data_IF_327874940229
#
_entry.id   IF_327874940229
#
_cell.length_a   1.000
_cell.length_b   1.000
_cell.length_c   1.000
_cell.angle_alpha   90.00
_cell.angle_beta   90.00
_cell.angle_gamma   90.00
#
_symmetry.space_group_name_H-M   'P 1'
#
loop_
_entity.id
_entity.type
_entity.pdbx_description
1 polymer ?
#
# COMPACT_ATOMS: atom_id res chain seq x y z
N UNK A 1 22.46 5.90 10.17
CA UNK A 1 20.78 6.37 10.46
C UNK A 1 20.47 7.24 10.02
N UNK A 2 21.22 8.52 9.70
CA UNK A 2 20.37 9.91 8.67
C UNK A 2 19.77 9.73 7.38
N UNK A 3 20.02 8.32 6.75
CA UNK A 3 19.60 8.06 5.29
C UNK A 3 17.85 7.53 5.60
N UNK A 4 17.86 6.82 6.74
CA UNK A 4 16.80 6.38 7.66
C UNK A 4 15.81 7.82 8.61
N UNK A 5 16.40 8.39 8.60
CA UNK A 5 15.52 9.65 9.06
C UNK A 5 14.90 10.52 8.05
N UNK A 6 15.80 10.58 6.83
CA UNK A 6 15.32 11.23 5.63
C UNK A 6 14.10 10.32 5.27
N UNK A 7 14.17 9.01 4.91
CA UNK A 7 13.26 8.46 4.31
C UNK A 7 11.83 8.58 5.44
N UNK A 8 12.01 8.34 6.57
CA UNK A 8 10.77 8.58 7.77
C UNK A 8 10.06 10.03 7.48
N UNK A 9 11.01 11.06 7.29
CA UNK A 9 10.80 12.48 6.74
C UNK A 9 9.59 12.26 5.65
N UNK A 10 10.33 12.15 4.53
CA UNK A 10 9.61 12.07 3.32
C UNK A 10 8.36 11.26 3.28
N UNK A 11 7.72 10.12 4.09
CA UNK A 11 6.55 9.99 4.43
C UNK A 11 5.71 9.96 5.42
N UNK A 12 6.15 11.19 6.65
CA UNK A 12 5.59 12.06 6.89
C UNK A 12 5.35 13.58 6.28
N UNK A 13 5.56 13.47 5.32
CA UNK A 13 5.56 14.78 4.24
C UNK A 13 4.68 14.69 2.90
N UNK A 14 3.92 12.95 3.10
CA UNK A 14 3.17 12.98 2.11
C UNK A 14 2.13 12.92 1.71
N UNK A 15 1.67 13.07 0.70
CA UNK A 15 -0.09 13.65 0.70
C UNK A 15 -0.71 12.56 1.81
N UNK A 16 -1.99 13.59 2.35
CA UNK A 16 -2.49 13.00 3.55
C UNK A 16 -1.83 12.97 4.63
N UNK A 17 -0.62 12.96 4.86
CA UNK A 17 0.13 12.67 6.18
C UNK A 17 -0.58 14.11 7.43
N UNK A 18 0.08 13.20 8.31
CA UNK A 18 -0.43 14.07 9.87
C UNK A 18 0.79 14.52 10.34
N UNK A 19 1.89 14.22 9.70
CA UNK A 19 3.03 14.40 10.45
C UNK A 19 3.63 14.15 11.76
N UNK A 20 4.99 13.99 11.69
CA UNK A 20 6.01 13.79 12.48
C UNK A 20 5.29 13.21 13.90
N UNK A 21 4.12 14.14 14.52
CA UNK A 21 3.59 13.49 16.09
C UNK A 21 2.79 12.44 15.80
N UNK A 22 2.30 11.93 14.51
CA UNK A 22 1.78 10.52 14.24
C UNK A 22 2.31 9.40 13.98
N UNK A 23 4.06 9.58 14.01
CA UNK A 23 4.76 8.70 13.56
C UNK A 23 5.32 7.70 14.72
N UNK A 24 5.03 6.38 14.93
CA UNK A 24 5.45 6.15 15.73
C UNK A 24 6.85 4.87 15.23
N UNK A 25 7.87 5.39 15.48
CA UNK A 25 9.20 4.93 14.81
C UNK A 25 10.14 4.48 16.50
N UNK A 26 10.57 3.46 16.62
CA UNK A 26 11.85 3.08 17.95
C UNK A 26 12.86 3.75 17.80
N UNK A 27 13.54 4.38 16.44
CA UNK A 27 14.70 5.04 16.55
C UNK A 27 14.75 6.55 17.52
N UNK A 28 13.33 7.74 17.88
CA UNK A 28 13.40 8.24 18.24
C UNK A 28 13.13 8.17 19.84
N UNK A 29 12.12 7.00 20.22
CA UNK A 29 12.07 6.69 21.32
C UNK A 29 13.63 5.73 21.76
N UNK A 30 14.39 5.47 20.99
CA UNK A 30 15.98 4.52 21.73
C UNK A 30 16.62 6.19 21.97
N UNK A 31 17.07 7.06 21.25
CA UNK A 31 17.54 8.50 21.46
C UNK A 31 17.32 9.37 22.86
N UNK A 32 16.00 8.58 23.05
CA UNK A 32 15.54 9.56 24.69
C UNK A 32 15.60 8.15 25.93
N UNK A 33 15.69 7.04 25.41
CA UNK A 33 16.65 6.27 26.43
C UNK A 33 17.92 5.99 26.46
N UNK A 34 18.87 6.26 25.17
CA UNK A 34 20.17 6.26 25.75
C UNK A 34 20.47 7.98 26.37
N UNK A 35 19.97 9.23 25.65
CA UNK A 35 20.30 10.73 26.65
C UNK A 35 19.98 10.73 28.16
N UNK A 36 18.89 9.36 28.62
CA UNK A 36 18.23 9.58 30.12
C UNK A 36 18.84 8.49 30.69
N UNK A 37 19.17 7.19 30.16
CA UNK A 37 19.52 5.56 30.52
C UNK A 37 21.26 5.61 30.58
N UNK A 38 21.62 6.22 29.51
CA UNK A 38 23.06 5.76 28.63
C UNK A 38 24.14 6.90 29.13
N UNK A 39 24.97 5.61 29.58
CA UNK A 39 26.05 6.16 29.51
C UNK A 39 27.08 7.55 28.87
N UNK A 40 26.31 7.04 27.49
CA UNK A 40 26.75 8.12 26.00
C UNK A 40 25.75 8.89 25.39
N UNK A 41 25.40 9.89 24.93
CA UNK A 41 24.93 10.48 24.01
C UNK A 41 24.58 9.99 22.86
N UNK A 42 25.54 8.95 22.62
CA UNK A 42 26.15 8.47 20.89
C UNK A 42 25.13 6.86 20.88
N UNK A 43 24.70 7.03 19.83
CA UNK A 43 24.17 5.83 19.03
C UNK A 43 25.06 4.74 19.57
N UNK A 44 24.58 3.30 20.13
CA UNK A 44 25.08 2.22 20.14
C UNK A 44 24.34 0.99 19.96
N UNK A 45 24.36 0.00 19.40
CA UNK A 45 23.53 -1.33 19.46
C UNK A 45 23.84 -2.00 20.91
N UNK A 46 24.53 -1.48 21.69
CA UNK A 46 24.94 -2.68 22.74
C UNK A 46 23.93 -2.61 23.68
N UNK A 47 23.17 -1.23 23.80
CA UNK A 47 22.07 -0.86 24.59
C UNK A 47 21.03 -1.66 24.31
N UNK A 48 20.69 -1.75 23.11
CA UNK A 48 19.44 -2.27 22.49
C UNK A 48 18.57 -3.59 23.07
N UNK A 49 19.04 -4.57 23.54
CA UNK A 49 18.69 -5.41 24.29
C UNK A 49 17.79 -4.12 25.37
N UNK A 50 18.76 -3.79 26.32
CA UNK A 50 18.43 -3.58 27.81
C UNK A 50 16.94 -1.97 27.24
N UNK A 51 17.24 -1.64 26.26
CA UNK A 51 16.40 -0.57 25.79
C UNK A 51 14.67 -1.59 25.70
N UNK A 52 15.02 -2.91 24.62
CA UNK A 52 13.58 -3.54 24.16
C UNK A 52 13.42 -4.51 25.71
N UNK A 53 14.25 -4.70 26.43
CA UNK A 53 13.82 -5.34 28.04
C UNK A 53 12.77 -4.59 28.89
N UNK A 54 13.46 -3.22 28.60
CA UNK A 54 12.45 -1.79 29.46
C UNK A 54 11.04 -1.96 29.80
N UNK A 55 10.59 -2.12 30.91
CA UNK A 55 9.58 -1.96 30.46
C UNK A 55 8.20 -0.75 30.18
N UNK A 56 9.16 0.44 29.88
CA UNK A 56 9.03 1.66 29.31
C UNK A 56 8.27 1.45 27.39
N UNK A 57 9.57 0.43 27.27
CA UNK A 57 9.79 0.33 25.36
C UNK A 57 9.68 -1.23 24.88
N UNK A 58 9.50 -1.46 25.96
CA UNK A 58 9.01 -3.80 25.66
C UNK A 58 8.34 -3.26 24.20
N UNK A 59 6.76 -2.56 23.58
CA UNK A 59 6.09 -2.56 23.18
C UNK A 59 6.48 -2.73 21.51
N UNK A 60 7.69 -1.66 21.43
CA UNK A 60 8.28 -1.44 20.53
C UNK A 60 9.65 -2.76 20.21
N UNK A 61 9.40 -3.99 20.42
CA UNK A 61 10.18 -5.14 20.29
C UNK A 61 9.56 -5.63 19.41
N UNK A 62 7.67 -5.71 18.90
CA UNK A 62 7.13 -6.09 18.06
C UNK A 62 7.58 -5.67 16.86
N UNK A 63 8.11 -4.46 16.63
CA UNK A 63 8.17 -2.89 15.25
C UNK A 63 9.40 -3.59 14.74
N UNK A 64 10.58 -4.40 15.85
CA UNK A 64 12.05 -4.42 14.99
C UNK A 64 12.36 -5.75 15.16
N UNK A 65 13.08 -6.54 14.33
CA UNK A 65 13.74 -7.38 14.56
C UNK A 65 15.03 -7.05 14.55
N UNK A 66 15.64 -7.68 15.78
CA UNK A 66 17.12 -7.53 16.35
C UNK A 66 17.64 -9.23 16.46
N UNK A 67 18.94 -9.08 16.60
CA UNK A 67 19.86 -10.06 16.86
C UNK A 67 20.58 -9.59 18.28
N UNK A 68 20.51 -10.77 19.24
CA UNK A 68 20.53 -9.98 20.74
C UNK A 68 22.29 -10.09 20.68
N UNK A 69 22.71 -11.04 20.35
CA UNK A 69 24.49 -11.58 20.23
C UNK A 69 24.98 -10.32 19.29
N UNK A 70 24.43 -10.03 18.17
CA UNK A 70 25.12 -9.48 17.33
C UNK A 70 24.79 -7.57 17.96
N UNK A 71 23.74 -7.60 18.85
CA UNK A 71 23.84 -6.07 19.07
C UNK A 71 24.38 -5.69 20.48
N UNK A 72 25.27 -6.97 21.40
CA UNK A 72 26.23 -6.94 22.02
C UNK A 72 27.90 -6.66 21.73
N UNK A 73 27.42 -7.36 20.30
CA UNK A 73 29.20 -7.04 20.20
C UNK A 73 29.01 -5.97 19.18
N UNK A 74 28.28 -5.07 19.41
CA UNK A 74 28.03 -3.24 18.58
C UNK A 74 28.12 -3.82 17.05
N UNK A 75 27.44 -4.93 16.34
CA UNK A 75 27.53 -4.95 14.96
C UNK A 75 26.50 -4.50 14.38
N UNK A 76 26.73 -4.18 13.41
CA UNK A 76 25.53 -3.33 12.49
C UNK A 76 24.27 -4.40 11.84
N UNK A 77 24.70 -5.27 11.87
CA UNK A 77 23.96 -6.95 11.87
C UNK A 77 22.73 -7.30 12.85
N UNK A 78 23.11 -6.23 13.82
CA UNK A 78 22.23 -6.24 14.91
C UNK A 78 20.48 -6.01 14.58
N UNK A 79 20.52 -5.27 13.63
CA UNK A 79 19.07 -4.78 13.33
C UNK A 79 19.10 -5.25 12.10
N UNK A 80 17.69 -6.67 11.62
CA UNK A 80 17.60 -7.12 10.49
C UNK A 80 16.58 -6.93 9.54
N UNK A 81 15.09 -6.15 10.32
CA UNK A 81 14.53 -5.67 9.60
C UNK A 81 13.40 -4.53 11.00
N UNK A 82 12.71 -3.67 10.10
CA UNK A 82 11.66 -3.02 11.41
C UNK A 82 10.56 -2.60 10.54
N UNK A 83 9.59 -2.07 10.91
CA UNK A 83 8.73 -1.25 10.61
C UNK A 83 8.65 -0.18 11.50
N UNK A 84 7.83 0.97 10.75
CA UNK A 84 7.31 2.43 11.59
C UNK A 84 5.88 2.71 10.72
N UNK A 85 5.27 2.88 12.08
CA UNK A 85 3.50 3.29 11.52
C UNK A 85 3.65 5.09 11.53
N UNK A 86 3.13 5.62 10.36
CA UNK A 86 2.35 6.90 10.38
C UNK A 86 1.01 6.95 10.10
N UNK A 87 0.35 8.01 10.46
CA UNK A 87 -1.27 8.27 10.74
C UNK A 87 -1.23 9.33 9.46
N UNK A 88 -2.41 9.10 8.90
CA UNK A 88 -3.42 10.16 7.79
C UNK A 88 -3.81 11.60 8.62
N UNK A 89 -3.75 12.24 8.07
CA UNK A 89 -5.35 13.70 8.61
C UNK A 89 -6.59 13.38 8.23
N UNK A 90 -7.01 13.27 8.91
CA UNK A 90 -8.90 13.52 8.62
C UNK A 90 -9.06 11.75 8.67
N UNK A 91 -10.35 11.94 8.27
CA UNK A 91 -11.04 10.63 8.38
C UNK A 91 -10.93 10.37 6.35
N UNK A 92 -9.72 9.89 6.01
CA UNK A 92 -9.76 9.40 4.37
C UNK A 92 -10.74 8.58 3.91
N UNK A 93 -11.42 8.85 2.89
CA UNK A 93 -12.24 8.16 2.44
C UNK A 93 -11.41 7.07 1.02
N UNK A 94 -12.25 5.62 0.79
CA UNK A 94 -11.21 4.98 0.02
C UNK A 94 -10.83 5.36 -0.86
N UNK A 95 -11.58 6.41 -1.72
CA UNK A 95 -10.96 6.84 -3.09
C UNK A 95 -9.88 8.11 -2.81
N UNK A 96 -9.52 8.55 -1.83
CA UNK A 96 -8.52 9.14 -1.61
C UNK A 96 -7.55 8.90 -1.31
N UNK A 97 -7.70 7.25 -0.88
CA UNK A 97 -6.43 6.51 -0.14
C UNK A 97 -5.54 6.00 -1.16
N UNK A 98 -6.49 5.99 -2.41
CA UNK A 98 -5.41 5.53 -3.41
C UNK A 98 -4.38 6.99 -4.09
N UNK A 99 -5.05 8.07 -4.19
CA UNK A 99 -4.01 8.88 -4.64
C UNK A 99 -2.58 8.55 -3.21
N UNK A 100 -2.67 8.46 -2.36
CA UNK A 100 -2.07 7.99 -1.08
C UNK A 100 -1.45 7.23 -0.99
N UNK A 101 -1.63 6.13 -1.50
CA UNK A 101 -0.86 4.92 -1.86
C UNK A 101 0.12 4.88 -2.76
N UNK A 102 -0.52 5.63 -4.18
CA UNK A 102 0.59 5.75 -5.00
C UNK A 102 1.48 6.89 -4.97
N UNK A 103 1.57 7.82 -4.05
CA UNK A 103 2.30 8.74 -3.23
C UNK A 103 3.73 7.72 -2.77
N UNK A 104 3.36 7.16 -1.27
CA UNK A 104 3.65 6.22 -0.53
C UNK A 104 4.77 5.39 -1.37
N UNK A 105 4.12 4.81 -2.50
CA UNK A 105 5.13 3.72 -3.50
C UNK A 105 5.95 4.57 -3.89
N UNK A 106 5.69 5.65 -4.90
CA UNK A 106 6.89 6.94 -5.35
C UNK A 106 7.76 7.47 -4.43
N UNK A 107 7.23 7.60 -2.85
CA UNK A 107 8.55 7.51 -2.67
C UNK A 107 9.40 6.56 -2.18
N UNK A 108 8.49 5.10 -2.33
CA UNK A 108 9.56 4.05 -1.45
C UNK A 108 10.12 3.65 -2.72
N UNK A 109 9.93 4.30 -3.95
CA UNK A 109 10.79 3.98 -5.21
C UNK A 109 11.95 4.47 -5.22
N UNK A 110 11.99 5.98 -4.42
CA UNK A 110 12.93 6.80 -4.42
C UNK A 110 14.31 6.39 -3.66
N UNK A 111 14.12 5.16 -2.97
CA UNK A 111 14.87 4.28 -1.52
C UNK A 111 14.84 2.91 -2.31
N UNK A 112 15.78 2.51 -3.56
CA UNK A 112 15.41 1.25 -3.85
C UNK A 112 16.88 0.21 -3.02
N UNK A 113 17.80 0.89 -1.95
CA UNK A 113 18.90 0.26 -1.92
C UNK A 113 18.34 -0.57 -0.82
N UNK A 114 16.81 0.27 0.32
CA UNK A 114 16.57 -0.45 1.02
C UNK A 114 15.38 -1.20 1.32
N UNK A 115 14.71 -1.27 0.02
CA UNK A 115 14.25 -2.37 -0.04
C UNK A 115 12.94 -1.85 0.89
N UNK A 116 12.34 -0.51 0.82
CA UNK A 116 11.05 0.23 1.55
C UNK A 116 9.81 -0.39 1.06
N UNK A 117 8.68 -0.81 2.05
CA UNK A 117 7.40 -1.17 1.14
C UNK A 117 6.46 -0.35 1.92
N UNK A 118 5.64 0.02 0.86
CA UNK A 118 4.57 1.01 2.06
C UNK A 118 3.71 -0.19 2.32
N UNK A 119 3.00 -0.21 3.18
CA UNK A 119 2.14 -1.06 3.71
C UNK A 119 0.83 -0.56 4.60
N UNK A 120 -0.40 -0.58 3.91
CA UNK A 120 -1.73 -0.58 4.58
C UNK A 120 -2.93 -1.18 4.31
N UNK A 121 -3.42 -1.66 5.35
CA UNK A 121 -4.41 -2.93 4.99
C UNK A 121 -5.45 -2.69 4.26
N UNK A 122 -5.61 -1.52 3.66
CA UNK A 122 -6.44 -1.50 2.57
C UNK A 122 -5.96 -1.08 1.10
N UNK A 123 -4.64 -1.69 0.89
CA UNK A 123 -3.92 -2.00 -0.34
C UNK A 123 -4.10 -3.03 -1.16
N UNK A 124 -4.70 -4.25 -0.78
CA UNK A 124 -4.42 -5.23 -1.63
C UNK A 124 -5.99 -4.86 -2.21
N UNK A 125 -7.17 -3.94 -1.67
CA UNK A 125 -8.16 -3.81 -2.26
C UNK A 125 -7.60 -3.06 -2.94
N UNK A 126 -7.52 -1.72 -2.99
CA UNK A 126 -7.09 -1.05 -3.81
C UNK A 126 -6.43 -1.73 -5.25
N UNK A 127 -5.60 -2.48 -5.04
CA UNK A 127 -4.89 -2.83 -6.10
C UNK A 127 -5.63 -3.79 -7.25
N UNK A 128 -6.65 -4.09 -6.14
CA UNK A 128 -7.68 -5.20 -6.99
C UNK A 128 -8.50 -4.25 -7.81
N UNK A 129 -8.58 -3.29 -6.82
CA UNK A 129 -9.88 -2.41 -7.67
C UNK A 129 -8.92 -1.36 -8.82
N UNK A 130 -7.64 -1.30 -8.93
CA UNK A 130 -7.07 -0.67 -10.54
C UNK A 130 -6.81 -1.76 -11.12
N UNK A 131 -6.36 -2.92 -10.90
CA UNK A 131 -6.74 -4.35 -11.75
C UNK A 131 -8.17 -4.49 -12.38
N UNK A 132 -9.25 -4.12 -12.05
CA UNK A 132 -10.27 -4.64 -12.89
C UNK A 132 -11.16 -3.67 -13.49
N UNK A 133 -10.29 -2.38 -14.13
CA UNK A 133 -10.43 -1.74 -15.23
C UNK A 133 -9.89 -2.46 -16.45
N UNK A 134 -8.35 -2.68 -16.15
CA UNK A 134 -7.43 -3.62 -17.40
C UNK A 134 -7.74 -4.65 -17.89
N UNK A 135 -8.34 -5.60 -16.71
CA UNK A 135 -8.80 -6.76 -16.54
C UNK A 135 -10.29 -6.85 -17.69
N UNK A 136 -11.34 -5.68 -17.11
CA UNK A 136 -12.67 -5.21 -17.67
C UNK A 136 -12.03 -5.51 -19.43
N UNK A 137 -11.45 -4.32 -19.79
CA UNK A 137 -10.96 -4.04 -20.98
C UNK A 137 -10.28 -5.05 -21.79
N UNK A 138 -9.60 -6.07 -20.92
CA UNK A 138 -8.61 -7.08 -21.70
C UNK A 138 -10.15 -8.37 -21.99
N UNK A 139 -10.68 -8.85 -20.82
CA UNK A 139 -12.11 -9.59 -21.10
C UNK A 139 -12.73 -9.10 -22.43
N UNK A 140 -13.16 -7.98 -22.25
CA UNK A 140 -13.93 -7.63 -23.75
C UNK A 140 -12.96 -8.17 -24.95
N UNK A 141 -12.17 -7.28 -24.85
CA UNK A 141 -11.11 -7.80 -26.59
C UNK A 141 -10.70 -9.13 -26.64
N UNK A 142 -10.66 -10.04 -25.62
CA UNK A 142 -10.77 -11.70 -25.63
C UNK A 142 -12.26 -12.20 -26.11
N UNK A 143 -13.06 -11.68 -25.85
CA UNK A 143 -14.61 -12.31 -26.03
C UNK A 143 -14.56 -11.73 -27.71
N UNK A 144 -14.14 -10.12 -28.00
CA UNK A 144 -14.62 -9.50 -29.57
C UNK A 144 -13.84 -10.69 -30.54
N UNK A 145 -12.47 -10.91 -29.95
CA UNK A 145 -11.71 -11.56 -30.54
C UNK A 145 -11.95 -13.11 -30.77
N UNK A 146 -12.39 -13.95 -29.79
CA UNK A 146 -12.55 -15.17 -30.00
C UNK A 146 -14.51 -15.60 -30.98
N UNK A 147 -14.82 -14.28 -30.45
CA UNK A 147 -16.23 -14.07 -31.40
C UNK A 147 -16.07 -13.99 -32.85
N UNK A 148 -15.11 -12.80 -33.21
CA UNK A 148 -14.42 -12.58 -34.77
C UNK A 148 -13.73 -13.86 -35.38
N UNK A 149 -12.95 -14.69 -34.94
CA UNK A 149 -12.46 -15.98 -34.74
C UNK A 149 -13.32 -17.30 -35.47
N UNK A 150 -14.28 -17.14 -34.68
CA UNK A 150 -15.30 -18.16 -34.49
C UNK A 150 -16.17 -17.75 -35.56
N UNK A 151 -17.07 -16.99 -35.85
CA UNK A 151 -17.67 -16.25 -37.33
C UNK A 151 -16.50 -16.26 -38.40
N UNK A 152 -15.09 -16.19 -38.63
CA UNK A 152 -14.85 -16.42 -39.76
C UNK A 152 -14.60 -17.98 -40.15
N UNK A 153 -14.40 -19.38 -38.94
CA UNK A 153 -14.39 -20.33 -39.24
C UNK A 153 -15.69 -20.46 -39.94
N UNK A 154 -16.84 -20.30 -39.60
CA UNK A 154 -17.88 -21.07 -39.66
C UNK A 154 -18.93 -20.33 -40.77
N UNK A 155 -18.94 -19.15 -40.95
CA UNK A 155 -19.09 -18.33 -41.70
C UNK A 155 -18.29 -16.92 -42.73
N UNK A 156 -17.81 -17.49 -43.41
CA UNK A 156 -16.57 -16.36 -44.16
C UNK A 156 -17.62 -15.17 -44.99
N UNK A 157 -18.35 -14.08 -44.13
CA UNK A 157 -18.92 -13.08 -44.63
C UNK A 157 -18.44 -11.96 -43.67
N UNK A 158 -18.13 -11.10 -44.14
CA UNK A 158 -17.58 -9.79 -43.46
C UNK A 158 -18.82 -9.31 -42.81
N UNK A 159 -19.81 -8.84 -43.12
CA UNK A 159 -21.04 -8.60 -42.54
C UNK A 159 -21.53 -8.89 -41.56
N UNK A 160 -21.51 -10.46 -41.53
CA UNK A 160 -21.82 -11.33 -39.91
C UNK A 160 -21.11 -11.31 -39.01
N UNK A 161 -19.56 -11.01 -39.13
CA UNK A 161 -18.48 -11.05 -38.58
C UNK A 161 -19.02 -9.81 -37.47
N UNK A 162 -19.15 -8.40 -38.64
CA UNK A 162 -19.44 -7.55 -37.87
C UNK A 162 -20.34 -7.02 -37.30
N UNK A 163 -21.48 -7.55 -37.74
CA UNK A 163 -22.89 -7.68 -36.78
C UNK A 163 -22.46 -8.45 -34.68
N UNK A 164 -21.66 -9.39 -35.41
CA UNK A 164 -21.44 -10.43 -33.98
C UNK A 164 -21.01 -9.51 -33.33
N UNK A 165 -19.77 -9.07 -33.90
CA UNK A 165 -19.20 -8.49 -32.44
C UNK A 165 -19.67 -7.02 -32.34
N UNK A 166 -20.33 -6.20 -32.52
CA UNK A 166 -21.34 -5.78 -32.48
C UNK A 166 -22.36 -5.76 -31.25
N UNK A 167 -22.64 -6.73 -31.82
CA UNK A 167 -23.51 -7.64 -30.83
C UNK A 167 -23.22 -7.78 -29.88
N UNK A 168 -21.93 -8.49 -29.39
CA UNK A 168 -20.97 -8.80 -28.55
C UNK A 168 -20.96 -7.35 -27.54
N UNK A 169 -20.54 -6.52 -27.90
CA UNK A 169 -20.12 -5.25 -27.80
C UNK A 169 -21.16 -4.55 -27.00
N UNK A 170 -22.29 -4.35 -27.63
CA UNK A 170 -23.20 -4.05 -27.39
C UNK A 170 -23.76 -4.88 -25.95
N UNK A 171 -23.69 -5.83 -25.86
CA UNK A 171 -24.29 -6.96 -24.22
C UNK A 171 -23.43 -6.15 -23.52
N UNK A 172 -22.11 -6.44 -23.75
CA UNK A 172 -21.01 -5.89 -22.86
C UNK A 172 -20.92 -4.50 -21.71
N UNK A 173 -21.02 -3.80 -22.85
CA UNK A 173 -21.64 -1.80 -22.67
C UNK A 173 -22.85 -1.99 -21.58
N UNK A 174 -24.33 -2.48 -22.53
CA UNK A 174 -25.53 -2.69 -21.66
C UNK A 174 -25.10 -3.25 -20.12
N UNK A 175 -24.49 -4.40 -19.91
CA UNK A 175 -24.23 -5.06 -18.29
C UNK A 175 -23.44 -3.77 -17.84
N UNK A 176 -22.42 -3.36 -18.25
CA UNK A 176 -21.68 -2.31 -17.69
C UNK A 176 -22.47 -1.14 -16.99
N UNK A 177 -23.42 -0.76 -17.90
CA UNK A 177 -24.40 0.70 -17.94
C UNK A 177 -25.43 0.08 -16.61
N UNK A 178 -25.84 -1.09 -16.50
CA UNK A 178 -27.02 -1.41 -15.64
C UNK A 178 -26.39 -1.37 -14.13
N UNK A 179 -24.95 -2.21 -14.08
CA UNK A 179 -24.34 -2.57 -13.02
C UNK A 179 -24.25 -0.96 -12.42
N UNK A 180 -23.59 -0.07 -13.40
CA UNK A 180 -23.12 1.30 -12.60
C UNK A 180 -24.28 1.65 -11.93
N UNK A 181 -25.79 2.00 -12.46
CA UNK A 181 -26.96 2.17 -12.49
C UNK A 181 -27.58 1.64 -10.96
N UNK A 182 -27.24 0.19 -10.95
CA UNK A 182 -27.48 -0.81 -9.91
C UNK A 182 -26.94 -0.15 -8.79
N UNK A 183 -25.19 -0.24 -9.05
CA UNK A 183 -24.53 0.30 -7.94
C UNK A 183 -24.91 1.77 -7.04
N UNK A 184 -25.59 2.68 -7.96
CA UNK A 184 -26.13 3.96 -6.89
C UNK A 184 -27.10 3.98 -6.28
N UNK A 185 -28.27 3.19 -6.85
CA UNK A 185 -29.20 2.36 -6.07
C UNK A 185 -28.73 1.90 -5.10
N UNK A 186 -28.07 1.22 -4.46
CA UNK A 186 -27.60 0.05 -3.46
C UNK A 186 -26.85 1.11 -2.45
N UNK A 187 -26.14 1.73 -2.94
CA UNK A 187 -25.31 3.34 -1.88
C UNK A 187 -26.56 4.46 -1.45
N UNK A 188 -27.46 4.67 -2.34
CA UNK A 188 -28.70 5.82 -1.67
C UNK A 188 -29.32 5.11 -0.82
N UNK A 189 -29.85 3.56 -0.62
CA UNK A 189 -30.84 2.96 0.00
C UNK A 189 -29.95 2.68 1.31
N UNK A 190 -28.86 2.87 1.35
CA UNK A 190 -27.87 2.42 2.51
C UNK A 190 -27.63 3.97 3.44
N UNK A 191 -27.44 5.03 2.63
CA UNK A 191 -27.57 6.24 3.47
C UNK A 191 -29.04 6.57 4.03
N UNK A 192 -30.10 6.20 3.67
CA UNK A 192 -31.52 6.24 3.96
C UNK A 192 -32.05 5.38 5.08
N UNK A 193 -31.24 4.27 5.74
CA UNK A 193 -31.39 3.23 6.48
C UNK A 193 -30.61 3.41 8.16
N UNK A 194 -29.71 4.75 7.65
CA UNK A 194 -29.15 5.51 9.15
C UNK A 194 -29.84 6.90 9.46
#
# INVERSE_FOLDING_TARGET
FSAIKQIVRDFESATYSYGPESTFFWIQAYEEFLNFYGETEEFTYAEMPTFFKSATYFYLTTFVKYNETACLENDPSCITSFFFMTNFHNHIKYHELIPALRDWRRIAAKYPDYHVYAYSEHSPFIDQTQAIDSTVWSSMGAALLCTAVACFIFIPKLACIVTACFSVLSITIGILGLLSLWGEIYTDTSRLNH
#
